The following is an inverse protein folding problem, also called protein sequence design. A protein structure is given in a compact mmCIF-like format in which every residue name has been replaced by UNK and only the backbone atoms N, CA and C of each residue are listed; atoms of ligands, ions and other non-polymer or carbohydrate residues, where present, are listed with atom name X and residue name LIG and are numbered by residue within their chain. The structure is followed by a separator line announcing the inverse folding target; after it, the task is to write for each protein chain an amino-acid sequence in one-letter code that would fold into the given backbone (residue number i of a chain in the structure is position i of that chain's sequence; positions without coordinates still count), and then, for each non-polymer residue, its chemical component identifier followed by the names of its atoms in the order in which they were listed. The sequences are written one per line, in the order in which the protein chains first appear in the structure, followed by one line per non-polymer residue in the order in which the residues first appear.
data_IF_813132534920
#
_entry.id   IF_813132534920
#
_cell.length_a   1.000
_cell.length_b   1.000
_cell.length_c   1.000
_cell.angle_alpha   90.00
_cell.angle_beta   90.00
_cell.angle_gamma   90.00
#
_symmetry.space_group_name_H-M   'P 1'
#
loop_
_entity.id
_entity.type
_entity.pdbx_description
1 polymer ?
#
# COMPACT_ATOMS: atom_id res chain seq x y z
N UNK A 1 -1.86 -5.43 -31.63
CA UNK A 1 -1.83 -5.30 -29.94
C UNK A 1 -1.15 -3.87 -29.55
N UNK A 2 -1.76 -3.11 -28.86
CA UNK A 2 -1.00 -1.99 -29.21
C UNK A 2 -1.43 -1.54 -27.11
N UNK A 3 -0.29 -0.58 -27.09
CA UNK A 3 -0.02 0.05 -25.57
C UNK A 3 -0.92 1.17 -25.39
N UNK A 4 -1.53 1.37 -24.72
CA UNK A 4 -1.95 2.98 -24.69
C UNK A 4 -2.28 3.18 -22.99
N UNK A 5 -2.14 5.29 -23.40
CA UNK A 5 -2.41 5.55 -22.44
C UNK A 5 -3.87 6.34 -22.08
N UNK A 6 -4.51 6.17 -20.47
CA UNK A 6 -5.84 7.50 -20.62
C UNK A 6 -5.55 8.45 -20.97
N UNK A 7 -6.78 9.50 -21.29
CA UNK A 7 -6.36 10.80 -21.53
C UNK A 7 -6.55 11.75 -20.75
N UNK A 8 -7.21 11.01 -19.34
CA UNK A 8 -7.41 11.54 -18.24
C UNK A 8 -6.83 10.60 -17.28
N UNK A 9 -6.58 11.60 -15.60
CA UNK A 9 -6.06 10.70 -14.56
C UNK A 9 -6.75 9.70 -14.16
N UNK A 10 -6.37 8.26 -13.51
CA UNK A 10 -7.38 7.77 -13.42
C UNK A 10 -7.02 7.35 -12.17
N UNK A 11 -8.24 7.16 -10.82
CA UNK A 11 -8.14 6.71 -9.71
C UNK A 11 -6.85 7.60 -9.14
N UNK A 12 -6.41 9.09 -9.47
CA UNK A 12 -5.38 9.90 -8.57
C UNK A 12 -4.05 9.64 -9.44
N UNK A 13 -3.86 8.28 -10.12
CA UNK A 13 -2.71 8.17 -11.01
C UNK A 13 -2.78 9.51 -12.34
N UNK A 14 -1.20 9.24 -12.99
CA UNK A 14 -1.01 10.46 -14.05
C UNK A 14 -1.07 9.52 -15.02
N UNK A 15 -2.07 9.72 -16.17
CA UNK A 15 -2.38 9.27 -17.63
C UNK A 15 -1.03 8.51 -17.84
N UNK A 16 0.12 8.92 -17.81
CA UNK A 16 1.71 8.33 -18.31
C UNK A 16 1.80 6.85 -17.69
N UNK A 17 1.16 7.00 -16.13
CA UNK A 17 1.40 5.72 -15.12
C UNK A 17 0.66 4.72 -15.25
N UNK A 18 -0.29 4.75 -15.86
CA UNK A 18 -1.39 3.99 -16.53
C UNK A 18 -1.39 3.51 -17.81
N UNK A 19 -1.37 2.15 -18.41
CA UNK A 19 -1.35 1.57 -19.31
C UNK A 19 -2.60 0.82 -19.26
N UNK A 20 -3.27 0.34 -20.88
CA UNK A 20 -4.03 -0.56 -21.41
C UNK A 20 -3.32 -1.26 -22.45
N UNK A 21 -3.83 -2.18 -22.88
CA UNK A 21 -3.25 -3.48 -23.89
C UNK A 21 -4.57 -3.13 -24.43
N UNK A 22 -4.69 -2.99 -25.63
CA UNK A 22 -5.47 -3.09 -26.38
C UNK A 22 -4.86 -3.84 -27.64
N UNK A 23 -6.03 -4.89 -28.22
CA UNK A 23 -6.03 -5.88 -29.05
C UNK A 23 -6.57 -5.45 -31.03
N UNK A 24 -6.05 -5.78 -31.87
CA UNK A 24 -6.38 -5.19 -33.33
C UNK A 24 -7.85 -4.83 -33.80
N UNK A 25 -8.88 -5.13 -32.63
CA UNK A 25 -10.26 -4.82 -32.78
C UNK A 25 -11.07 -4.13 -31.81
N UNK A 26 -9.63 -3.32 -30.81
CA UNK A 26 -9.91 -2.21 -30.13
C UNK A 26 -10.29 -2.59 -28.76
N UNK A 27 -10.65 -3.98 -28.43
CA UNK A 27 -10.60 -4.57 -27.16
C UNK A 27 -9.37 -4.69 -26.33
N UNK A 28 -9.91 -3.99 -25.26
CA UNK A 28 -9.05 -4.01 -23.87
C UNK A 28 -9.17 -5.47 -23.42
N UNK A 29 -7.46 -5.70 -23.27
CA UNK A 29 -7.31 -7.04 -22.92
C UNK A 29 -6.21 -7.42 -21.69
N UNK A 30 -5.81 -6.17 -21.62
CA UNK A 30 -5.09 -5.80 -20.16
C UNK A 30 -4.72 -4.55 -19.62
N UNK A 31 -4.13 -4.41 -18.43
CA UNK A 31 -4.37 -3.19 -17.70
C UNK A 31 -3.20 -3.43 -16.91
N UNK A 32 -2.03 -2.32 -16.27
CA UNK A 32 -1.13 -1.92 -15.48
C UNK A 32 -1.40 -0.32 -15.15
N UNK A 33 -0.38 -0.71 -14.14
CA UNK A 33 0.17 1.04 -13.54
C UNK A 33 1.33 0.73 -12.90
N UNK A 34 1.65 2.31 -12.54
CA UNK A 34 2.75 2.04 -11.79
C UNK A 34 2.74 3.50 -10.74
N UNK A 35 3.21 3.44 -9.45
CA UNK A 35 3.12 4.35 -8.65
C UNK A 35 4.61 4.44 -7.91
N UNK A 36 4.90 5.67 -8.27
CA UNK A 36 6.20 6.00 -7.49
C UNK A 36 5.84 6.85 -6.27
N UNK A 37 6.88 6.01 -4.95
CA UNK A 37 6.95 6.37 -3.46
C UNK A 37 8.16 6.77 -3.36
N UNK A 38 8.21 8.07 -2.54
CA UNK A 38 9.69 8.36 -1.92
C UNK A 38 9.68 7.87 -0.32
N UNK A 39 10.25 6.90 -0.12
CA UNK A 39 10.16 6.73 2.10
C UNK A 39 11.52 6.62 1.89
N UNK A 40 12.14 7.23 1.94
CA UNK A 40 13.39 7.24 2.93
C UNK A 40 13.26 6.78 4.75
N UNK A 41 12.40 7.64 5.17
CA UNK A 41 12.07 6.98 6.72
C UNK A 41 12.01 5.30 6.94
N UNK A 42 11.22 4.73 5.60
CA UNK A 42 10.91 3.64 6.14
C UNK A 42 11.62 2.82 5.30
N UNK A 43 12.46 2.76 4.32
CA UNK A 43 13.57 2.44 3.24
C UNK A 43 14.93 3.08 3.15
N UNK A 44 15.41 3.38 4.36
CA UNK A 44 16.64 4.36 4.09
C UNK A 44 17.74 4.04 3.21
N UNK A 45 18.01 3.14 3.03
CA UNK A 45 19.23 1.92 1.77
C UNK A 45 18.07 1.72 0.75
N UNK A 46 17.36 2.04 0.66
CA UNK A 46 16.18 2.07 -1.05
C UNK A 46 14.97 2.88 -0.55
N UNK A 47 15.35 4.24 -0.80
CA UNK A 47 14.35 4.95 -0.52
C UNK A 47 13.07 5.15 -1.80
N UNK A 48 13.68 5.19 -3.02
CA UNK A 48 12.45 5.30 -4.05
C UNK A 48 11.65 3.71 -4.06
N UNK A 49 10.68 3.86 -4.33
CA UNK A 49 9.83 2.41 -4.37
C UNK A 49 8.77 2.65 -5.41
N UNK A 50 9.06 1.91 -6.25
CA UNK A 50 8.24 1.57 -7.47
C UNK A 50 6.93 0.95 -7.12
N UNK A 51 6.29 0.84 -7.06
CA UNK A 51 4.83 -0.06 -6.67
C UNK A 51 4.31 -0.39 -8.24
N UNK A 52 4.06 -1.61 -8.85
CA UNK A 52 3.17 -1.63 -9.85
C UNK A 52 2.37 -2.63 -9.68
N UNK A 53 1.24 -2.74 -10.58
CA UNK A 53 0.35 -3.66 -10.60
C UNK A 53 0.09 -3.72 -12.50
N UNK A 54 -0.36 -5.20 -12.61
CA UNK A 54 -0.19 -5.77 -14.08
C UNK A 54 -1.45 -6.98 -13.94
N UNK A 55 -2.41 -6.55 -14.92
CA UNK A 55 -3.89 -7.52 -15.12
C UNK A 55 -3.82 -7.89 -16.95
N UNK A 56 -4.00 -9.41 -16.97
CA UNK A 56 -4.35 -9.51 -18.77
C UNK A 56 -3.83 -11.21 -18.83
N UNK A 57 -4.42 -11.07 -20.06
CA UNK A 57 -4.26 -12.14 -20.97
C UNK A 57 -2.97 -12.34 -21.04
N UNK A 58 -2.08 -13.71 -21.28
CA UNK A 58 -0.50 -14.07 -21.48
C UNK A 58 -0.37 -12.88 -22.93
N UNK A 59 -0.86 -12.63 -23.44
CA UNK A 59 -0.23 -11.78 -24.83
C UNK A 59 0.18 -10.44 -24.68
N UNK A 60 -1.00 -10.01 -23.77
CA UNK A 60 -1.04 -8.43 -22.75
C UNK A 60 -0.08 -8.29 -21.83
N UNK A 61 0.52 -9.22 -20.96
CA UNK A 61 0.75 -9.18 -20.12
C UNK A 61 2.40 -8.79 -19.98
N UNK A 62 3.01 -9.24 -21.40
CA UNK A 62 4.02 -9.31 -21.88
C UNK A 62 4.56 -8.16 -22.08
N UNK A 63 3.86 -7.49 -23.23
CA UNK A 63 3.69 -5.82 -23.64
C UNK A 63 3.41 -5.14 -22.56
N UNK A 64 2.50 -5.22 -21.46
CA UNK A 64 2.35 -4.55 -20.13
C UNK A 64 3.22 -4.37 -19.18
N UNK A 65 3.76 -5.51 -19.20
CA UNK A 65 5.50 -5.81 -18.15
C UNK A 65 6.27 -5.16 -18.91
N UNK A 66 6.59 -5.03 -20.27
CA UNK A 66 7.63 -4.02 -20.96
C UNK A 66 7.50 -2.31 -20.83
N UNK A 67 6.06 -1.88 -20.73
CA UNK A 67 5.78 -0.40 -20.58
C UNK A 67 6.29 -0.53 -19.20
N UNK A 68 5.57 -1.22 -18.24
CA UNK A 68 6.17 -0.87 -17.46
C UNK A 68 7.31 -0.77 -16.35
N UNK A 69 8.20 -1.59 -16.96
CA UNK A 69 9.91 -1.44 -16.90
C UNK A 69 10.35 -0.50 -17.61
N UNK A 70 9.79 0.26 -18.68
CA UNK A 70 10.03 1.01 -19.53
C UNK A 70 10.02 2.74 -18.42
N UNK A 71 8.74 3.03 -18.43
CA UNK A 71 8.12 3.88 -17.64
C UNK A 71 9.21 3.85 -15.71
N UNK A 72 9.09 2.91 -15.27
CA UNK A 72 10.13 2.58 -14.16
C UNK A 72 11.35 3.19 -14.08
N UNK A 73 12.27 2.80 -15.64
CA UNK A 73 13.37 3.43 -15.75
C UNK A 73 13.69 4.92 -15.91
N UNK A 74 12.22 5.43 -16.09
CA UNK A 74 12.42 7.11 -16.31
C UNK A 74 12.34 7.30 -15.02
N UNK A 75 10.76 6.90 -14.36
CA UNK A 75 10.97 7.14 -13.04
C UNK A 75 11.98 7.24 -11.83
N UNK A 76 13.11 6.34 -12.14
CA UNK A 76 14.18 6.04 -11.24
C UNK A 76 15.15 7.72 -11.44
N UNK A 77 14.58 7.90 -12.87
CA UNK A 77 15.28 8.81 -13.30
C UNK A 77 15.28 10.33 -12.09
N UNK A 78 14.33 10.16 -11.76
CA UNK A 78 13.78 11.46 -11.41
C UNK A 78 14.74 11.68 -9.58
N UNK A 79 15.53 10.74 -9.27
CA UNK A 79 15.99 10.74 -8.19
C UNK A 79 17.76 9.93 -7.99
N UNK A 80 18.33 10.17 -9.29
CA UNK A 80 19.32 9.23 -9.82
C UNK A 80 20.20 8.40 -8.92
N UNK A 81 20.35 9.67 -7.76
CA UNK A 81 20.98 9.48 -6.79
C UNK A 81 20.80 8.45 -5.79
N UNK A 82 19.27 7.93 -5.49
CA UNK A 82 19.08 7.22 -4.75
C UNK A 82 18.63 5.69 -5.26
N UNK A 83 18.96 4.78 -4.21
CA UNK A 83 18.46 3.79 -4.84
C UNK A 83 17.11 3.13 -4.77
N UNK A 84 16.61 2.39 -6.24
CA UNK A 84 15.16 2.55 -6.16
C UNK A 84 15.05 1.16 -6.46
N UNK A 85 14.06 0.34 -5.71
CA UNK A 85 13.03 -0.94 -6.10
C UNK A 85 11.85 -0.85 -6.61
N UNK A 86 11.53 -2.00 -7.60
CA UNK A 86 10.91 -2.08 -8.09
C UNK A 86 9.90 -3.45 -7.62
N UNK A 87 8.69 -2.99 -7.35
CA UNK A 87 7.98 -4.47 -6.44
C UNK A 87 6.70 -4.65 -6.83
N UNK A 88 5.87 -5.76 -7.03
CA UNK A 88 4.69 -5.90 -6.75
C UNK A 88 4.20 -6.92 -5.76
N UNK A 89 3.07 -6.64 -5.30
CA UNK A 89 2.11 -7.83 -4.60
C UNK A 89 1.43 -8.46 -5.25
N UNK A 90 1.71 -10.19 -4.74
CA UNK A 90 0.36 -11.10 -5.45
C UNK A 90 -0.16 -12.07 -4.32
N UNK A 91 -1.43 -12.70 -4.52
CA UNK A 91 -1.80 -13.06 -3.91
C UNK A 91 -1.18 -14.85 -3.96
N UNK A 92 -0.57 -15.40 -2.89
CA UNK A 92 -0.25 -16.92 -2.27
C UNK A 92 -0.95 -18.07 -3.60
N UNK A 93 -1.80 -17.93 -3.60
CA UNK A 93 -2.44 -19.13 -4.69
C UNK A 93 -2.54 -18.52 -6.19
N UNK A 94 -1.89 -16.96 -6.59
CA UNK A 94 -1.48 -16.80 -7.92
C UNK A 94 -0.09 -17.36 -8.48
N UNK A 95 -0.43 -18.77 -8.29
CA UNK A 95 1.08 -18.90 -8.76
C UNK A 95 1.85 -19.02 -10.14
N UNK A 96 0.68 -18.59 -11.29
CA UNK A 96 1.03 -18.25 -12.96
C UNK A 96 1.73 -16.53 -12.91
N UNK A 97 1.11 -15.84 -12.08
CA UNK A 97 2.17 -14.53 -11.78
C UNK A 97 3.25 -14.44 -10.88
N UNK A 98 2.85 -15.44 -9.99
CA UNK A 98 4.48 -15.52 -9.55
C UNK A 98 5.51 -16.28 -10.24
N UNK A 99 4.98 -17.32 -11.06
CA UNK A 99 6.12 -17.76 -12.20
C UNK A 99 6.48 -17.10 -13.20
N UNK A 100 5.98 -16.35 -13.77
CA UNK A 100 6.09 -14.88 -14.54
C UNK A 100 6.69 -13.80 -14.29
N UNK A 101 6.74 -13.57 -12.75
CA UNK A 101 7.64 -12.43 -12.00
C UNK A 101 9.38 -13.18 -11.85
N UNK A 102 8.65 -14.26 -11.64
CA UNK A 102 10.27 -15.16 -11.31
C UNK A 102 11.06 -14.86 -12.62
N UNK A 103 10.47 -15.55 -13.95
CA UNK A 103 11.24 -16.01 -14.78
C UNK A 103 11.52 -14.49 -14.98
N UNK A 104 11.08 -13.20 -15.01
CA UNK A 104 11.16 -12.16 -14.93
C UNK A 104 12.20 -11.19 -14.43
N UNK A 105 13.15 -12.11 -13.43
CA UNK A 105 13.70 -11.48 -12.46
C UNK A 105 13.94 -11.23 -10.92
N UNK A 106 12.39 -11.04 -11.09
CA UNK A 106 12.33 -10.90 -9.57
C UNK A 106 12.07 -11.76 -8.73
N UNK A 107 12.42 -11.40 -6.97
CA UNK A 107 12.73 -12.38 -6.26
C UNK A 107 11.30 -12.36 -5.44
N UNK A 108 10.63 -13.39 -4.69
CA UNK A 108 10.29 -13.41 -3.10
C UNK A 108 10.85 -13.15 -1.95
N UNK A 109 11.11 -11.83 -1.60
CA UNK A 109 11.58 -11.38 -0.80
C UNK A 109 10.36 -11.42 0.46
N UNK A 110 9.33 -10.68 0.65
CA UNK A 110 8.55 -10.61 1.68
C UNK A 110 7.30 -11.19 1.51
N UNK A 111 6.61 -11.56 2.63
CA UNK A 111 5.80 -12.57 2.74
C UNK A 111 4.54 -11.93 3.38
N UNK A 112 3.62 -11.12 3.12
CA UNK A 112 2.54 -10.72 4.38
C UNK A 112 1.25 -11.66 4.21
N UNK A 113 1.27 -11.94 5.02
CA UNK A 113 -0.52 -12.79 5.84
C UNK A 113 -1.50 -11.75 6.24
N UNK A 114 -2.50 -12.32 5.39
CA UNK A 114 -3.72 -11.75 5.71
C UNK A 114 -3.90 -13.00 6.99
N UNK A 115 -4.99 -12.23 8.10
CA UNK A 115 -5.16 -12.71 9.15
C UNK A 115 -7.23 -12.56 8.62
N UNK A 116 -7.31 -13.51 9.14
CA UNK A 116 -9.06 -13.50 9.15
C UNK A 116 -9.50 -13.68 10.80
N UNK A 117 -10.30 -12.49 11.46
CA UNK A 117 -10.46 -13.02 12.66
C UNK A 117 -12.09 -13.32 12.92
N UNK A 118 -12.58 -14.28 13.44
CA UNK A 118 -13.59 -13.75 14.00
C UNK A 118 -14.38 -13.75 14.84
N UNK A 119 -14.95 -12.71 14.88
CA UNK A 119 -15.64 -11.88 16.01
C UNK A 119 -16.97 -12.33 16.28
N UNK A 120 -16.71 -12.54 17.73
CA UNK A 120 -16.27 -12.11 18.62
C UNK A 120 -15.28 -13.65 18.83
N UNK A 121 -14.36 -13.13 19.44
CA UNK A 121 -13.48 -14.38 20.02
C UNK A 121 -12.70 -13.90 21.32
N UNK A 122 -12.96 -15.29 22.36
CA UNK A 122 -13.18 -15.74 23.18
C UNK A 122 -13.28 -14.10 24.27
N UNK A 123 -13.46 -14.70 25.35
CA UNK A 123 -13.39 -13.70 26.58
C UNK A 123 -12.13 -12.65 27.09
N UNK A 124 -12.50 -11.79 25.97
CA UNK A 124 -10.98 -10.75 26.29
C UNK A 124 -11.15 -10.37 27.22
N UNK A 125 -10.70 -10.24 28.43
CA UNK A 125 -10.45 -9.96 29.57
C UNK A 125 -9.74 -8.48 29.78
N UNK A 126 -9.87 -7.22 29.72
CA UNK A 126 -9.27 -6.05 29.89
C UNK A 126 -8.89 -6.15 31.77
N UNK A 127 -7.60 -5.97 31.88
CA UNK A 127 -7.20 -5.82 33.24
C UNK A 127 -7.85 -5.14 34.57
N UNK A 128 -8.48 -5.49 35.48
CA UNK A 128 -9.68 -4.48 36.03
C UNK A 128 -8.81 -3.18 36.12
N UNK A 129 -7.64 -3.13 36.30
CA UNK A 129 -6.47 -1.86 36.50
C UNK A 129 -6.57 -1.06 35.04
N UNK A 130 -7.05 -1.57 33.61
CA UNK A 130 -7.06 -1.38 32.49
C UNK A 130 -8.62 -0.28 31.67
N UNK A 131 -8.19 0.58 31.12
CA UNK A 131 -9.47 1.04 30.65
C UNK A 131 -9.17 1.25 29.14
N UNK A 132 -10.00 0.62 28.29
CA UNK A 132 -10.05 1.11 26.85
C UNK A 132 -10.88 2.26 25.94
N UNK A 133 -10.47 3.30 25.74
CA UNK A 133 -11.36 4.44 24.88
C UNK A 133 -10.59 4.93 24.02
N UNK A 134 -11.18 5.05 23.19
CA UNK A 134 -11.04 6.64 21.96
C UNK A 134 -10.03 7.13 21.99
N UNK A 135 -9.01 7.02 21.18
CA UNK A 135 -7.43 8.05 21.58
C UNK A 135 -8.44 9.49 20.38
N UNK A 136 -8.48 10.28 20.87
CA UNK A 136 -9.38 11.72 20.62
C UNK A 136 -7.80 11.97 19.37
N UNK A 137 -7.98 12.44 17.70
CA UNK A 137 -7.63 12.92 16.95
C UNK A 137 -8.96 13.86 16.27
N UNK A 138 -8.83 14.87 17.03
CA UNK A 138 -10.15 16.17 16.97
C UNK A 138 -9.25 17.25 16.87
N UNK A 139 -7.73 17.66 17.05
CA UNK A 139 -7.19 18.48 16.63
C UNK A 139 -5.60 18.31 15.67
N UNK A 140 -5.01 19.00 15.88
CA UNK A 140 -3.81 19.03 15.14
C UNK A 140 -2.64 18.49 15.83
N UNK A 141 -2.51 18.97 16.73
CA UNK A 141 -1.54 18.59 17.85
C UNK A 141 -1.93 17.11 18.44
N UNK A 142 -2.85 16.69 18.69
CA UNK A 142 -3.13 14.93 19.06
C UNK A 142 -3.07 14.65 18.06
N UNK A 143 -3.34 14.68 16.22
CA UNK A 143 -2.54 13.88 15.08
C UNK A 143 -1.48 13.81 15.02
N UNK A 144 -0.38 14.88 15.66
CA UNK A 144 1.27 15.03 15.78
C UNK A 144 1.03 14.14 16.81
N UNK A 145 0.62 14.25 18.01
CA UNK A 145 1.06 13.38 19.43
C UNK A 145 0.86 11.50 18.98
N UNK A 146 0.14 11.37 18.35
CA UNK A 146 0.08 10.30 17.41
C UNK A 146 1.00 9.66 16.83
N UNK A 147 1.00 10.65 15.71
CA UNK A 147 2.29 10.01 14.63
C UNK A 147 3.95 9.98 15.45
N UNK A 148 4.15 11.23 16.51
CA UNK A 148 5.03 11.16 17.00
C UNK A 148 5.16 9.40 17.99
N UNK A 149 4.42 8.89 18.72
CA UNK A 149 3.97 8.05 19.32
C UNK A 149 4.21 6.97 18.57
N UNK A 150 3.86 6.63 17.46
CA UNK A 150 4.19 5.84 16.21
C UNK A 150 4.94 5.50 15.71
N UNK A 151 6.06 6.86 15.73
CA UNK A 151 7.27 6.91 14.85
C UNK A 151 8.80 6.64 16.35
N UNK A 152 8.21 6.21 17.82
CA UNK A 152 8.60 6.58 18.48
C UNK A 152 9.07 4.67 18.92
N UNK A 153 7.68 4.29 18.41
CA UNK A 153 7.61 2.05 18.28
C UNK A 153 7.84 1.82 17.10
N UNK A 154 8.75 2.50 16.00
CA UNK A 154 9.17 1.89 14.80
C UNK A 154 7.92 2.15 13.70
N UNK A 155 7.54 2.67 13.72
CA UNK A 155 6.06 2.91 12.56
C UNK A 155 6.13 4.03 12.01
N UNK A 156 7.31 3.88 11.44
CA UNK A 156 8.01 5.83 10.68
C UNK A 156 7.32 5.63 9.48
N UNK A 157 6.18 5.08 8.93
CA UNK A 157 5.50 5.29 7.40
C UNK A 157 4.60 5.96 7.72
N UNK A 158 4.08 6.35 9.30
CA UNK A 158 2.69 7.07 9.41
C UNK A 158 2.88 8.31 9.64
N UNK A 159 3.10 9.31 8.69
CA UNK A 159 3.04 10.64 8.57
C UNK A 159 1.46 11.34 8.33
N UNK A 160 1.84 12.71 8.20
CA UNK A 160 -0.09 13.47 8.51
C UNK A 160 -0.71 13.17 7.29
N UNK A 161 -0.33 13.06 6.19
CA UNK A 161 -0.90 12.77 5.23
C UNK A 161 -1.10 11.39 4.98
N UNK A 162 -0.97 10.57 5.35
CA UNK A 162 -1.11 9.09 5.28
C UNK A 162 -2.08 9.12 6.52
N UNK A 163 -2.10 9.59 7.90
CA UNK A 163 -2.87 9.45 8.74
C UNK A 163 -4.27 10.48 8.25
N UNK A 164 -4.55 11.69 7.47
CA UNK A 164 -5.73 12.01 6.98
C UNK A 164 -6.08 10.99 5.89
N UNK A 165 -5.39 10.22 5.33
CA UNK A 165 -6.08 8.97 4.07
C UNK A 165 -6.81 8.16 5.10
N UNK A 166 -5.84 7.81 5.99
CA UNK A 166 -6.76 6.58 7.26
C UNK A 166 -8.42 7.54 7.89
N UNK A 167 -8.08 8.40 8.32
CA UNK A 167 -9.20 9.17 9.00
C UNK A 167 -10.27 9.41 7.76
N UNK A 168 -10.19 9.48 7.17
CA UNK A 168 -11.60 9.31 5.41
C UNK A 168 -11.88 8.20 5.40
N UNK A 169 -11.44 7.34 5.65
CA UNK A 169 -12.00 6.07 5.11
C UNK A 169 -13.46 5.65 6.36
N UNK A 170 -14.45 5.01 5.87
CA UNK A 170 -15.72 4.89 6.04
C UNK A 170 -15.30 3.67 7.70
N UNK A 171 -14.82 3.15 7.96
CA UNK A 171 -14.60 2.48 9.15
C UNK A 171 -13.44 2.99 9.75
N UNK A 172 -13.21 4.19 10.17
CA UNK A 172 -11.81 4.87 11.16
C UNK A 172 -12.12 4.65 12.03
N UNK A 173 -10.77 4.22 13.18
CA UNK A 173 -10.74 4.10 14.46
C UNK A 173 -9.61 4.01 15.70
N UNK A 174 -9.48 4.76 16.51
CA UNK A 174 -8.50 4.71 17.01
C UNK A 174 -8.87 4.61 18.28
N UNK A 175 -8.24 2.94 19.28
CA UNK A 175 -8.17 3.05 20.67
C UNK A 175 -6.82 2.91 20.87
N UNK A 176 -7.07 3.45 22.87
CA UNK A 176 -6.19 3.77 23.80
C UNK A 176 -6.59 2.46 24.84
N UNK A 177 -5.46 1.62 25.20
CA UNK A 177 -5.51 0.99 26.70
C UNK A 177 -4.29 2.00 27.44
N UNK A 178 -5.54 2.20 28.81
CA UNK A 178 -4.66 3.20 29.58
C UNK A 178 -5.08 1.95 30.90
N UNK A 179 -3.91 2.38 31.74
CA UNK A 179 -3.66 2.04 33.20
C UNK A 179 -3.27 2.86 33.89
N UNK A 180 -4.28 3.34 34.94
CA UNK A 180 -4.06 4.91 36.05
C UNK A 180 -4.02 6.02 34.81
N UNK A 181 -4.65 6.05 34.07
CA UNK A 181 -5.12 7.10 33.03
C UNK A 181 -3.06 7.47 32.24
N UNK A 182 -2.94 6.63 32.10
CA UNK A 182 -1.66 6.46 31.24
C UNK A 182 -1.95 5.46 29.81
N UNK A 183 -1.55 6.19 29.19
CA UNK A 183 -1.58 5.52 27.85
C UNK A 183 -0.72 4.07 27.69
N UNK A 184 -0.65 2.72 27.98
CA UNK A 184 0.15 1.70 27.81
C UNK A 184 0.01 0.68 26.22
N UNK A 185 -1.23 1.05 25.15
CA UNK A 185 -1.05 0.43 24.20
C UNK A 185 -1.61 1.35 23.50
N UNK A 186 -2.06 1.31 21.96
CA UNK A 186 -2.85 2.31 20.86
C UNK A 186 -2.75 1.59 20.07
N UNK A 187 -4.65 1.44 18.92
CA UNK A 187 -4.78 0.68 17.50
C UNK A 187 -5.41 1.52 16.92
N UNK A 188 -5.05 1.48 15.68
CA UNK A 188 -5.22 2.61 14.62
C UNK A 188 -6.21 1.24 13.45
N UNK A 189 -7.56 1.09 13.33
CA UNK A 189 -7.98 0.03 12.25
C UNK A 189 -9.09 1.30 11.69
N UNK A 190 -8.76 0.72 10.31
CA UNK A 190 -9.07 1.47 9.01
C UNK A 190 -10.28 0.50 8.25
N UNK A 191 -10.82 0.79 7.32
CA UNK A 191 -11.34 -0.47 6.32
C UNK A 191 -12.49 0.25 6.08
N UNK A 192 -12.84 -0.14 4.29
CA UNK A 192 -13.87 0.21 3.38
C UNK A 192 -15.07 -0.85 3.61
N UNK A 193 -16.32 -0.32 3.43
CA UNK A 193 -17.24 -1.73 3.30
C UNK A 193 -17.23 -2.84 4.47
N UNK A 194 -17.20 -3.78 4.19
CA UNK A 194 -17.59 -4.99 5.41
C UNK A 194 -16.04 -5.63 5.29
N UNK A 195 -15.23 -5.21 5.17
CA UNK A 195 -13.72 -5.40 5.37
C UNK A 195 -13.08 -4.26 5.90
N UNK A 196 -12.40 -4.45 7.12
CA UNK A 196 -11.51 -3.82 8.08
C UNK A 196 -10.28 -4.17 8.34
#
# INVERSE_FOLDING_TARGET
MTIVHPQQPVNGLNPEDVFYAIDDLGTQTGYGFILYQLQPGLYPDCPVNLYFSLDGDPASRYLLFGALVARARILQNVNPQMRCRLYTSLSPSDVQMKDFYLHNGFDCNETDQMLQLTIPFGDGRIPMSCTVAPTPLNTWDEQNSLIYRLQMNEITFVDMNYLNALMRMPHFMTLGLYRNAVLIGEVIMAGQGSEC
#
